data_IF_040731857183
#
_entry.id   IF_040731857183
#
_cell.length_a   1.000
_cell.length_b   1.000
_cell.length_c   1.000
_cell.angle_alpha   90.00
_cell.angle_beta   90.00
_cell.angle_gamma   90.00
#
_symmetry.space_group_name_H-M   'P 1'
#
loop_
_entity.id
_entity.type
_entity.pdbx_description
1 polymer ?
#
# COMPACT_ATOMS: atom_id res chain seq x y z
N UNK A 1 28.38 -15.21 -8.27
CA UNK A 1 27.65 -15.34 -7.69
C UNK A 1 27.44 -14.40 -6.83
N UNK A 2 26.80 -13.53 -7.62
CA UNK A 2 26.81 -12.14 -7.20
C UNK A 2 25.75 -11.45 -7.38
N UNK A 3 24.79 -11.93 -6.34
CA UNK A 3 23.68 -11.74 -5.90
C UNK A 3 23.21 -10.40 -5.26
N UNK A 4 23.69 -9.29 -5.75
CA UNK A 4 23.69 -8.05 -4.73
C UNK A 4 22.17 -8.13 -5.58
N UNK A 5 20.70 -8.69 -5.64
CA UNK A 5 19.86 -8.28 -6.38
C UNK A 5 19.41 -6.90 -6.20
N UNK A 6 19.50 -5.66 -6.54
CA UNK A 6 19.32 -4.66 -6.62
C UNK A 6 18.59 -4.03 -8.17
N UNK A 7 17.39 -3.74 -8.11
CA UNK A 7 16.42 -3.53 -8.80
C UNK A 7 16.81 -2.10 -8.91
N UNK A 8 16.85 -1.25 -9.89
CA UNK A 8 16.11 0.18 -10.14
C UNK A 8 14.87 0.52 -10.45
N UNK A 9 14.22 1.16 -9.61
CA UNK A 9 12.53 1.31 -9.88
C UNK A 9 12.85 3.05 -10.18
N UNK A 10 11.61 3.43 -11.33
CA UNK A 10 11.63 4.46 -11.38
C UNK A 10 9.88 4.86 -11.08
N UNK A 11 9.77 6.24 -10.38
CA UNK A 11 8.32 6.36 -10.15
C UNK A 11 8.49 8.03 -10.66
N UNK A 12 7.49 8.06 -11.39
CA UNK A 12 7.09 9.95 -11.44
C UNK A 12 6.06 10.20 -10.74
N UNK A 13 6.20 11.57 -9.88
CA UNK A 13 5.76 12.03 -9.65
C UNK A 13 5.38 13.28 -9.21
N UNK A 14 3.78 14.05 -9.05
CA UNK A 14 3.06 14.80 -9.51
C UNK A 14 3.29 16.34 -8.74
N UNK A 15 3.38 17.37 -9.56
CA UNK A 15 3.98 18.63 -8.70
C UNK A 15 3.18 18.28 -7.13
N UNK A 16 3.85 19.04 -5.48
CA UNK A 16 4.00 19.11 -4.52
C UNK A 16 4.65 18.20 -3.90
N UNK A 17 4.17 17.88 -2.51
CA UNK A 17 4.50 16.72 -1.66
C UNK A 17 4.85 15.51 -2.11
N UNK A 18 5.65 14.95 -1.45
CA UNK A 18 6.00 13.75 -1.95
C UNK A 18 5.04 11.70 -1.03
N UNK A 19 4.80 12.48 -0.06
CA UNK A 19 4.57 11.72 0.59
C UNK A 19 5.28 10.39 1.37
N UNK A 20 6.41 10.75 1.21
CA UNK A 20 7.86 9.41 1.45
C UNK A 20 8.05 10.42 3.10
N UNK A 21 8.95 9.53 4.02
CA UNK A 21 9.64 10.03 5.38
C UNK A 21 11.06 9.57 4.44
N UNK A 22 12.19 9.85 4.76
CA UNK A 22 13.68 9.90 4.26
C UNK A 22 14.21 9.82 5.85
N UNK A 23 14.92 8.95 5.49
CA UNK A 23 16.12 9.08 6.51
C UNK A 23 17.66 8.35 5.96
N UNK A 24 18.65 8.40 6.65
CA UNK A 24 19.90 8.44 6.53
C UNK A 24 20.61 7.16 6.54
N UNK A 25 20.86 6.77 5.75
CA UNK A 25 22.00 5.53 6.33
C UNK A 25 22.88 5.08 6.64
N UNK A 26 23.32 4.29 7.40
CA UNK A 26 25.64 4.64 8.08
C UNK A 26 26.15 5.02 7.11
N UNK A 27 26.16 5.12 5.90
CA UNK A 27 26.77 6.28 4.60
C UNK A 27 26.38 7.46 4.52
N UNK A 28 25.63 7.74 5.06
CA UNK A 28 24.29 9.31 4.85
C UNK A 28 23.55 9.36 3.53
N UNK A 29 23.29 8.37 2.83
CA UNK A 29 22.50 8.25 1.95
C UNK A 29 21.07 8.16 1.63
N UNK A 30 20.30 8.32 1.18
CA UNK A 30 18.86 8.83 1.79
C UNK A 30 18.14 7.65 1.21
N UNK A 31 17.28 6.72 2.14
CA UNK A 31 16.43 5.55 2.79
C UNK A 31 15.20 6.01 2.98
N UNK A 32 13.86 5.10 2.53
CA UNK A 32 12.63 5.02 2.42
C UNK A 32 12.65 4.36 4.00
N UNK A 33 12.23 5.87 4.86
CA UNK A 33 11.43 5.11 6.28
C UNK A 33 10.23 5.13 6.74
N UNK A 34 9.21 5.80 5.58
CA UNK A 34 7.92 5.20 5.95
C UNK A 34 7.05 5.89 4.54
N UNK A 35 5.90 6.18 5.06
CA UNK A 35 5.29 6.70 4.19
C UNK A 35 4.51 8.09 5.06
N UNK A 36 3.85 9.18 4.13
CA UNK A 36 3.52 10.37 5.41
C UNK A 36 2.14 10.43 4.45
N UNK A 37 0.92 10.75 4.47
CA UNK A 37 -0.46 11.34 4.22
C UNK A 37 -0.22 12.88 3.03
N UNK A 38 -0.51 13.18 2.30
CA UNK A 38 0.18 14.33 1.06
C UNK A 38 -0.39 15.56 2.00
N UNK A 39 -1.53 15.32 2.48
CA UNK A 39 -2.20 16.63 3.64
C UNK A 39 -2.75 15.78 4.70
N UNK A 40 -2.63 16.48 5.94
CA UNK A 40 -3.17 16.44 7.05
C UNK A 40 -4.54 16.21 7.30
N UNK A 41 -5.25 17.29 6.25
CA UNK A 41 -7.19 16.81 6.10
C UNK A 41 -7.56 15.85 5.49
N UNK A 42 -6.39 15.19 4.56
CA UNK A 42 -7.15 13.97 3.88
C UNK A 42 -6.09 12.70 4.58
N UNK A 43 -6.43 12.52 5.66
CA UNK A 43 -5.06 10.78 5.91
C UNK A 43 -4.98 10.05 5.02
N UNK A 44 -5.85 9.63 4.10
CA UNK A 44 -6.36 8.42 3.16
C UNK A 44 -5.29 8.79 1.75
N UNK A 45 -5.18 10.25 1.48
CA UNK A 45 -4.41 10.62 0.62
C UNK A 45 -2.70 10.20 0.09
N UNK A 46 -2.61 9.17 -0.19
CA UNK A 46 -1.20 8.60 -0.38
C UNK A 46 -0.60 8.95 -1.41
N UNK A 47 0.76 8.98 -1.42
CA UNK A 47 2.19 9.51 -2.12
C UNK A 47 2.17 9.02 -3.48
N UNK A 48 2.73 9.48 -4.67
CA UNK A 48 2.71 8.32 -5.76
C UNK A 48 3.56 7.41 -5.44
N UNK A 49 4.75 7.39 -4.86
CA UNK A 49 5.66 6.46 -4.18
C UNK A 49 5.17 5.25 -3.39
N UNK A 50 4.37 5.65 -2.95
CA UNK A 50 3.15 4.61 -1.95
C UNK A 50 2.12 3.98 -2.92
N UNK A 51 1.53 4.50 -3.61
CA UNK A 51 0.69 4.16 -4.69
C UNK A 51 1.07 2.83 -5.52
N UNK A 52 2.68 3.45 -5.80
CA UNK A 52 3.49 2.09 -6.59
C UNK A 52 3.60 1.32 -6.56
N UNK A 53 3.16 0.51 -5.24
CA UNK A 53 3.82 -0.30 -4.39
C UNK A 53 5.00 -1.14 -5.03
N UNK A 54 6.03 -0.50 -5.56
CA UNK A 54 6.79 -1.19 -6.39
C UNK A 54 8.49 -0.41 -5.51
N UNK A 55 8.23 0.41 -4.49
CA UNK A 55 9.10 0.79 -3.56
C UNK A 55 8.46 0.71 -2.16
N UNK A 56 9.62 -0.28 -1.62
CA UNK A 56 9.09 -0.70 0.24
C UNK A 56 10.03 0.12 0.85
N UNK A 57 9.93 0.03 2.23
CA UNK A 57 10.49 0.74 2.94
C UNK A 57 11.77 0.10 3.39
N UNK A 58 12.86 0.34 3.28
CA UNK A 58 14.26 0.57 3.35
C UNK A 58 14.92 0.57 1.90
N UNK A 59 13.95 0.57 0.89
CA UNK A 59 14.38 1.42 -0.44
C UNK A 59 15.75 2.27 -0.69
N UNK A 60 16.87 2.63 -1.52
CA UNK A 60 17.75 3.38 -1.37
C UNK A 60 16.58 4.89 -2.44
N UNK A 61 16.89 5.87 -1.79
CA UNK A 61 16.62 7.02 -3.26
C UNK A 61 18.46 7.56 -3.62
N UNK A 62 18.15 7.63 -5.36
CA UNK A 62 19.50 7.46 -5.34
C UNK A 62 19.77 8.56 -6.94
N UNK A 63 17.93 9.34 -7.36
CA UNK A 63 18.06 10.69 -7.98
C UNK A 63 16.72 10.87 -8.25
N UNK A 64 17.19 12.20 -8.42
CA UNK A 64 15.63 12.65 -9.11
C UNK A 64 15.67 13.63 -10.28
N UNK A 65 15.45 13.47 -11.18
CA UNK A 65 15.63 13.29 -12.71
C UNK A 65 16.50 13.19 -13.16
N UNK A 66 17.38 13.92 -13.90
CA UNK A 66 18.97 13.43 -14.40
C UNK A 66 19.51 13.51 -13.26
N UNK A 67 19.65 13.66 -11.50
CA UNK A 67 20.61 14.34 -10.89
C UNK A 67 20.47 12.69 -10.04
N UNK A 68 21.50 12.22 -10.33
CA UNK A 68 21.96 11.05 -9.17
C UNK A 68 22.54 11.42 -8.27
N UNK A 69 22.47 11.20 -6.89
CA UNK A 69 23.09 11.97 -5.78
C UNK A 69 24.06 11.16 -5.22
N UNK A 70 24.93 10.22 -5.50
CA UNK A 70 26.21 9.96 -5.12
C UNK A 70 27.20 10.45 -6.25
N UNK A 71 26.79 10.25 -7.76
CA UNK A 71 27.67 10.54 -8.74
C UNK A 71 28.14 12.22 -8.52
N UNK A 72 27.34 13.00 -8.20
CA UNK A 72 26.81 14.51 -7.67
C UNK A 72 27.88 14.87 -5.99
N UNK A 73 28.06 13.93 -5.75
CA UNK A 73 28.05 13.60 -4.43
C UNK A 73 27.70 15.16 -3.37
N UNK A 74 26.38 14.60 -3.45
CA UNK A 74 24.83 15.06 -2.42
C UNK A 74 24.95 14.60 -1.47
N UNK A 75 25.22 15.46 -0.41
CA UNK A 75 24.99 15.22 0.85
C UNK A 75 22.98 15.53 1.40
N UNK A 76 22.88 14.35 1.99
CA UNK A 76 21.33 13.99 2.42
C UNK A 76 20.60 15.65 2.53
N UNK A 77 21.56 16.68 3.18
CA UNK A 77 20.07 18.10 3.52
C UNK A 77 20.02 18.56 2.27
N UNK A 78 21.34 18.33 1.15
CA UNK A 78 21.11 19.21 -0.28
C UNK A 78 20.39 18.48 -0.97
N UNK A 79 20.13 16.74 -0.91
CA UNK A 79 18.64 16.28 -1.47
C UNK A 79 18.05 16.86 -0.95
N UNK A 80 17.60 16.90 0.41
CA UNK A 80 16.15 17.64 1.27
C UNK A 80 15.70 18.75 0.70
N UNK A 81 17.37 19.07 0.40
CA UNK A 81 16.72 21.18 0.06
C UNK A 81 16.25 21.44 -1.43
N UNK A 82 17.03 20.48 -1.98
CA UNK A 82 16.78 20.04 -3.64
C UNK A 82 15.61 19.88 -3.83
N UNK A 83 15.04 18.86 -3.12
CA UNK A 83 13.52 18.26 -3.24
C UNK A 83 12.76 19.23 -2.67
N UNK A 84 12.58 20.20 -1.77
CA UNK A 84 12.02 21.24 -1.35
C UNK A 84 12.06 22.09 -2.77
N UNK A 85 13.00 22.40 -3.37
CA UNK A 85 13.14 23.80 -4.51
C UNK A 85 12.35 23.35 -6.03
N UNK A 86 12.65 22.12 -6.02
CA UNK A 86 11.92 21.30 -7.11
C UNK A 86 10.24 20.92 -7.07
N UNK A 87 9.82 20.69 -5.83
CA UNK A 87 8.34 20.18 -5.28
C UNK A 87 7.20 20.96 -6.25
N UNK A 88 7.58 22.13 -6.97
CA UNK A 88 6.98 22.75 -7.66
C UNK A 88 6.65 21.66 -9.26
N UNK A 89 7.49 21.01 -9.52
CA UNK A 89 7.30 20.43 -10.95
C UNK A 89 7.20 18.88 -10.70
N UNK A 90 6.88 18.54 -11.99
CA UNK A 90 6.88 16.78 -12.16
C UNK A 90 7.98 16.45 -12.02
N UNK A 91 8.18 15.46 -11.48
CA UNK A 91 9.80 14.69 -11.34
C UNK A 91 9.26 13.49 -11.60
N UNK A 92 10.57 12.73 -11.55
CA UNK A 92 11.26 11.21 -11.63
C UNK A 92 12.18 10.81 -10.48
N UNK A 93 11.14 9.62 -9.87
CA UNK A 93 12.39 9.24 -8.72
C UNK A 93 12.94 7.84 -9.26
N UNK A 94 13.94 8.14 -8.75
CA UNK A 94 15.10 6.19 -9.26
C UNK A 94 15.36 6.11 -7.16
N UNK A 95 14.74 4.73 -7.14
CA UNK A 95 15.36 4.06 -6.24
C UNK A 95 16.18 2.70 -6.43
N UNK A 96 17.06 2.41 -5.80
CA UNK A 96 17.02 0.75 -5.24
C UNK A 96 16.61 0.03 -4.22
N UNK A 97 15.59 -1.11 -4.84
CA UNK A 97 15.40 -1.65 -3.98
C UNK A 97 15.84 -2.83 -4.04
N UNK A 98 16.16 -3.69 -2.96
CA UNK A 98 16.96 -4.84 -2.93
C UNK A 98 15.57 -5.95 -3.08
N UNK A 99 15.74 -6.99 -3.94
CA UNK A 99 14.69 -8.32 -4.04
C UNK A 99 14.74 -8.96 -2.27
N UNK A 100 15.19 -8.97 -1.58
CA UNK A 100 14.66 -9.23 -0.10
C UNK A 100 13.38 -8.15 0.34
N UNK A 101 13.46 -7.49 -0.41
CA UNK A 101 12.75 -5.98 0.38
C UNK A 101 11.24 -6.31 -0.24
N UNK A 102 11.28 -6.70 -1.60
CA UNK A 102 10.28 -6.95 -2.25
C UNK A 102 8.86 -7.82 -1.61
N UNK A 103 9.31 -8.55 -0.94
CA UNK A 103 8.39 -9.79 -0.60
C UNK A 103 6.87 -9.37 0.67
N UNK A 104 6.87 -8.26 1.39
CA UNK A 104 6.55 -7.99 2.68
C UNK A 104 5.07 -7.33 2.59
N UNK A 105 4.50 -7.06 1.57
CA UNK A 105 3.29 -6.41 1.22
C UNK A 105 2.17 -7.72 0.53
N UNK A 106 2.79 -8.90 -0.54
CA UNK A 106 2.49 -9.66 -1.38
C UNK A 106 2.10 -11.08 -0.51
N UNK A 107 2.73 -11.04 0.87
CA UNK A 107 2.60 -12.29 1.73
C UNK A 107 1.69 -12.13 2.91
N UNK A 108 0.51 -11.37 3.01
CA UNK A 108 -0.37 -11.23 3.93
C UNK A 108 -2.04 -11.71 3.24
N UNK A 109 -2.05 -12.33 2.37
CA UNK A 109 -3.05 -12.81 1.34
C UNK A 109 -3.30 -14.36 1.55
N UNK A 110 -2.31 -14.84 0.98
CA UNK A 110 -1.90 -16.59 1.14
C UNK A 110 -1.25 -17.25 1.86
N UNK A 111 -1.58 -17.82 3.34
CA UNK A 111 -1.40 -18.54 4.08
C UNK A 111 -2.05 -19.03 4.86
N UNK A 112 -3.42 -19.71 3.83
CA UNK A 112 -4.80 -20.30 4.64
C UNK A 112 -4.96 -21.65 3.14
N UNK A 113 -3.88 -21.93 2.80
CA UNK A 113 -4.66 -22.96 1.74
C UNK A 113 -3.37 -24.16 1.45
N UNK A 114 -2.78 -24.43 2.71
CA UNK A 114 -2.30 -25.89 2.29
C UNK A 114 -2.86 -26.99 3.39
N UNK A 115 -3.76 -28.18 3.07
CA UNK A 115 -3.57 -29.22 3.45
C UNK A 115 -4.92 -29.82 3.61
N UNK A 116 -6.13 -30.17 2.54
CA UNK A 116 -6.90 -31.06 2.67
C UNK A 116 -6.68 -31.76 1.83
N UNK A 117 -6.48 -33.26 1.73
CA UNK A 117 -6.27 -34.49 0.79
C UNK A 117 -7.79 -34.88 0.52
N UNK A 118 -7.52 -35.23 -1.10
CA UNK A 118 -8.98 -35.45 -1.22
C UNK A 118 -8.67 -37.00 -1.77
N UNK A 119 -9.36 -37.98 -0.59
CA UNK A 119 -9.20 -39.35 -0.52
C UNK A 119 -10.70 -39.32 -1.28
N UNK A 120 -10.77 -39.70 -2.47
CA UNK A 120 -11.93 -40.67 -2.97
C UNK A 120 -11.76 -41.94 -2.79
N UNK A 121 -12.85 -42.54 -2.42
CA UNK A 121 -13.45 -44.25 -2.45
C UNK A 121 -14.86 -43.88 -2.29
N UNK A 122 -15.84 -44.74 -3.27
CA UNK A 122 -16.91 -45.23 -3.43
C UNK A 122 -17.77 -45.93 -2.65
N UNK A 123 -19.06 -45.43 -2.90
CA UNK A 123 -20.48 -45.93 -2.59
C UNK A 123 -21.05 -46.63 -1.82
N UNK A 124 -22.25 -45.54 -1.46
CA UNK A 124 -23.69 -46.96 -1.28
C UNK A 124 -24.73 -45.54 -1.10
N UNK A 125 -26.14 -45.80 -1.58
CA UNK A 125 -27.12 -44.80 -1.43
C UNK A 125 -28.08 -45.37 -1.08
N UNK A 126 -28.35 -45.40 0.36
CA UNK A 126 -29.96 -45.94 1.49
C UNK A 126 -30.71 -44.09 1.52
N UNK A 127 -31.60 -44.13 1.30
CA UNK A 127 -32.51 -43.19 1.18
C UNK A 127 -33.19 -43.57 2.71
N UNK A 128 -33.33 -42.19 3.10
CA UNK A 128 -34.39 -42.46 4.31
C UNK A 128 -34.50 -40.58 4.77
N UNK A 129 -35.22 -39.33 4.41
CA UNK A 129 -36.93 -38.88 4.80
C UNK A 129 -36.80 -39.02 6.07
N UNK A 130 -36.68 -37.49 6.22
CA UNK A 130 -38.14 -36.80 7.22
C UNK A 130 -38.10 -35.29 7.32
N UNK A 131 -38.31 -34.69 6.57
CA UNK A 131 -39.68 -33.76 6.99
C UNK A 131 -39.33 -32.96 7.63
N UNK A 132 -39.45 -31.64 7.34
CA UNK A 132 -40.30 -30.53 7.60
C UNK A 132 -39.72 -29.48 9.14
N UNK A 133 -39.10 -28.55 9.10
CA UNK A 133 -40.19 -27.40 9.24
C UNK A 133 -40.08 -25.98 9.05
N UNK A 134 -40.79 -25.28 7.86
CA UNK A 134 -40.78 -24.20 7.52
C UNK A 134 -40.94 -23.03 9.02
N UNK A 135 -39.76 -22.39 9.35
CA UNK A 135 -41.08 -20.88 9.91
C UNK A 135 -39.90 -19.83 9.37
N UNK A 136 -40.67 -19.04 8.42
CA UNK A 136 -40.81 -17.56 8.31
C UNK A 136 -41.37 -16.62 9.59
N UNK A 137 -41.05 -16.02 10.10
CA UNK A 137 -41.50 -14.85 10.85
C UNK A 137 -40.83 -13.65 10.43
N UNK A 138 -40.80 -12.72 10.14
CA UNK A 138 -41.03 -11.26 9.93
C UNK A 138 -41.48 -11.17 11.72
N UNK A 139 -40.59 -9.84 11.62
CA UNK A 139 -41.02 -8.55 12.53
C UNK A 139 -40.85 -7.27 11.59
N UNK A 140 -42.52 -7.26 11.37
CA UNK A 140 -42.13 -4.98 10.74
C UNK A 140 -42.62 -5.04 11.87
N UNK A 141 -42.91 -3.52 11.80
CA UNK A 141 -43.45 -2.51 12.39
C UNK A 141 -43.29 -1.87 13.91
N UNK A 142 -42.36 -0.30 14.15
CA UNK A 142 -43.45 0.50 14.62
C UNK A 142 -42.87 1.46 13.87
N UNK A 143 -43.65 2.30 12.75
CA UNK A 143 -44.05 3.14 11.95
C UNK A 143 -45.20 4.03 13.04
N UNK A 144 -44.62 5.23 13.58
CA UNK A 144 -45.78 6.64 13.67
C UNK A 144 -45.36 7.10 13.49
N UNK A 145 -45.16 7.85 12.33
CA UNK A 145 -45.28 9.31 12.18
C UNK A 145 -46.86 9.95 12.45
N UNK A 146 -46.42 11.31 12.99
CA UNK A 146 -47.74 12.77 12.78
C UNK A 146 -47.57 13.63 13.65
N UNK A 147 -46.56 14.43 12.99
CA UNK A 147 -47.46 15.84 12.45
C UNK A 147 -48.00 16.80 13.58
N UNK A 148 -47.64 18.24 13.84
CA UNK A 148 -47.83 18.94 13.79
C UNK A 148 -47.39 20.14 13.12
N UNK A 149 -47.17 20.74 12.17
CA UNK A 149 -47.03 21.87 11.95
C UNK A 149 -48.32 23.02 12.49
N UNK A 150 -47.87 23.97 13.13
CA UNK A 150 -48.31 25.25 12.69
C UNK A 150 -47.86 26.14 13.66
N UNK A 151 -47.45 27.33 13.14
CA UNK A 151 -47.89 28.69 13.37
C UNK A 151 -48.29 29.46 14.56
N UNK A 152 -47.11 29.80 15.32
CA UNK A 152 -46.74 31.71 15.01
C UNK A 152 -46.19 31.88 15.29
#
# INVERSE_FOLDING_TARGET
MDASGLVEVEIEVPPGPLGIYLDKDNLGRPVIDGFVPLSPSKLLQRGAVELSGRVPVGSHFIAVNDCHFVESDLSFEAVNQMLREISHLQRTLKFHVSDQLQTEESNKIVSMSRGFVPKKRDARPEEEENEEEKSDDDVQLYVKQLHSDADE
#
